data_IF_171161347703
#
_entry.id   IF_171161347703
#
_cell.length_a   1.000
_cell.length_b   1.000
_cell.length_c   1.000
_cell.angle_alpha   90.00
_cell.angle_beta   90.00
_cell.angle_gamma   90.00
#
_symmetry.space_group_name_H-M   'P 1'
#
loop_
_entity.id
_entity.type
_entity.pdbx_description
1 polymer ?
#
# COMPACT_ATOMS: atom_id res chain seq x y z
N UNK A 1 2.43 -12.99 -23.32
CA UNK A 1 1.46 -13.34 -22.07
C UNK A 1 0.09 -12.06 -22.22
N UNK A 2 -1.13 -13.38 -22.05
CA UNK A 2 -2.45 -12.28 -22.40
C UNK A 2 -2.58 -11.78 -21.27
N UNK A 3 -3.29 -11.05 -20.76
CA UNK A 3 -3.99 -10.17 -19.37
C UNK A 3 -5.16 -10.99 -19.25
N UNK A 4 -5.77 -11.53 -18.17
CA UNK A 4 -6.85 -11.56 -18.04
C UNK A 4 -8.24 -10.66 -18.30
N UNK A 5 -7.97 -9.12 -18.42
CA UNK A 5 -9.11 -8.27 -18.78
C UNK A 5 -8.11 -7.11 -20.45
N UNK A 6 -9.25 -7.30 -21.01
CA UNK A 6 -8.45 -6.72 -22.56
C UNK A 6 -8.33 -5.12 -22.03
N UNK A 7 -8.25 -4.47 -21.22
CA UNK A 7 -8.36 -3.06 -20.83
C UNK A 7 -8.10 -2.56 -19.67
N UNK A 8 -6.96 -1.74 -18.96
CA UNK A 8 -7.40 -1.36 -17.48
C UNK A 8 -8.62 -0.62 -17.52
N UNK A 9 -8.74 0.47 -18.40
CA UNK A 9 -10.36 1.05 -18.29
C UNK A 9 -11.70 0.36 -17.99
N UNK A 10 -11.49 -0.94 -18.30
CA UNK A 10 -12.68 -1.76 -17.72
C UNK A 10 -12.33 -2.27 -16.45
N UNK A 11 -11.35 -2.39 -15.63
CA UNK A 11 -11.49 -2.17 -14.43
C UNK A 11 -11.17 -0.94 -13.33
N UNK A 12 -10.83 0.33 -13.93
CA UNK A 12 -11.42 1.48 -13.35
C UNK A 12 -12.97 1.78 -13.46
N UNK A 13 -13.76 1.59 -14.49
CA UNK A 13 -15.45 1.82 -14.90
C UNK A 13 -15.64 0.54 -13.40
N UNK A 14 -15.57 -0.34 -13.51
CA UNK A 14 -16.02 -1.32 -12.16
C UNK A 14 -15.59 -0.60 -11.06
N UNK A 15 -14.31 0.06 -10.89
CA UNK A 15 -14.25 0.77 -9.38
C UNK A 15 -15.09 2.07 -9.32
N UNK A 16 -14.80 2.44 -10.24
CA UNK A 16 -15.82 4.23 -9.93
C UNK A 16 -17.20 3.55 -10.00
N UNK A 17 -17.91 2.87 -10.78
CA UNK A 17 -19.21 2.27 -10.62
C UNK A 17 -19.34 2.16 -9.40
N UNK A 18 -18.47 0.92 -8.43
CA UNK A 18 -18.38 0.62 -7.17
C UNK A 18 -18.16 2.10 -6.22
N UNK A 19 -17.35 3.01 -6.31
CA UNK A 19 -17.27 4.00 -5.57
C UNK A 19 -18.77 4.73 -5.52
N UNK A 20 -19.29 4.94 -6.85
CA UNK A 20 -20.41 5.51 -6.82
C UNK A 20 -21.35 5.38 -5.76
N UNK A 21 -21.72 3.76 -6.30
CA UNK A 21 -22.70 2.75 -5.02
C UNK A 21 -22.42 2.68 -3.67
N UNK A 22 -21.09 3.43 -3.20
CA UNK A 22 -20.66 2.99 -1.54
C UNK A 22 -20.43 4.64 -1.06
N UNK A 23 -20.45 5.64 -2.39
CA UNK A 23 -20.77 7.21 -1.78
C UNK A 23 -19.13 7.19 -1.58
N UNK A 24 -18.25 6.28 -2.35
CA UNK A 24 -16.75 6.75 -1.56
C UNK A 24 -15.99 7.34 -2.88
N UNK A 25 -15.28 8.85 -2.78
CA UNK A 25 -14.87 9.58 -3.28
C UNK A 25 -13.47 8.81 -3.44
N UNK A 26 -12.55 8.32 -4.61
CA UNK A 26 -11.56 7.83 -4.97
C UNK A 26 -11.03 8.89 -6.27
N UNK A 27 -9.85 9.31 -5.28
CA UNK A 27 -8.86 10.20 -6.14
C UNK A 27 -7.72 9.38 -7.69
N UNK A 28 -7.63 9.87 -8.50
CA UNK A 28 -7.00 9.32 -9.52
C UNK A 28 -5.69 8.57 -8.74
N UNK A 29 -4.63 9.15 -8.08
CA UNK A 29 -3.92 8.93 -7.06
C UNK A 29 -4.49 7.18 -6.45
N UNK A 30 -5.56 7.29 -5.97
CA UNK A 30 -5.87 6.32 -4.93
C UNK A 30 -5.85 4.92 -6.41
N UNK A 31 -7.13 5.40 -7.32
CA UNK A 31 -7.33 4.65 -8.29
C UNK A 31 -5.72 3.53 -8.68
N UNK A 32 -4.34 4.51 -9.19
CA UNK A 32 -3.66 3.96 -9.56
C UNK A 32 -3.14 2.81 -8.50
N UNK A 33 -2.93 3.18 -7.31
CA UNK A 33 -2.71 2.31 -6.20
C UNK A 33 -3.45 1.27 -6.00
N UNK A 34 -5.03 1.28 -6.08
CA UNK A 34 -5.95 0.04 -6.00
C UNK A 34 -5.32 -0.95 -7.28
N UNK A 35 -5.03 -0.03 -8.86
CA UNK A 35 -5.03 -1.03 -10.12
C UNK A 35 -3.72 -1.63 -9.65
N UNK A 36 -2.75 -1.06 -8.71
CA UNK A 36 -1.17 -1.69 -8.66
C UNK A 36 -1.88 -3.20 -7.51
N UNK A 37 -2.30 -2.84 -6.80
CA UNK A 37 -2.37 -3.55 -5.62
C UNK A 37 -3.55 -4.84 -6.31
N UNK A 38 -4.30 -4.92 -7.13
CA UNK A 38 -4.92 -5.88 -8.08
C UNK A 38 -3.82 -6.48 -8.88
N UNK A 39 -3.24 -5.83 -9.56
CA UNK A 39 -2.40 -6.22 -10.31
C UNK A 39 -0.95 -7.66 -9.89
N UNK A 40 -0.83 -7.09 -8.53
CA UNK A 40 0.08 -7.91 -7.92
C UNK A 40 -0.50 -8.85 -7.16
N UNK A 41 -1.85 -8.99 -6.25
CA UNK A 41 -2.47 -9.94 -5.88
C UNK A 41 -2.78 -11.06 -7.23
N UNK A 42 -3.04 -10.68 -8.14
CA UNK A 42 -3.62 -11.63 -9.15
C UNK A 42 -1.95 -12.11 -9.53
N UNK A 43 -1.58 -11.48 -9.88
CA UNK A 43 -0.09 -12.22 -10.09
C UNK A 43 0.46 -13.27 -9.64
N UNK A 44 -0.11 -13.03 -8.60
CA UNK A 44 0.59 -13.93 -6.99
C UNK A 44 -0.26 -15.12 -7.04
N UNK A 45 -1.65 -15.06 -7.19
CA UNK A 45 -2.57 -16.08 -7.20
C UNK A 45 -2.22 -16.72 -8.76
N UNK A 46 -2.15 -15.81 -10.23
CA UNK A 46 -1.90 -17.03 -11.17
C UNK A 46 -0.54 -17.23 -12.14
N UNK A 47 0.37 -17.46 -11.23
CA UNK A 47 1.84 -17.57 -12.06
C UNK A 47 2.42 -16.30 -12.59
N UNK A 48 2.25 -15.60 -12.00
CA UNK A 48 2.59 -14.47 -12.46
C UNK A 48 2.08 -13.67 -14.28
N UNK A 49 0.69 -14.03 -14.05
CA UNK A 49 -0.19 -13.51 -15.38
C UNK A 49 -0.31 -12.32 -14.99
N UNK A 50 -0.90 -11.50 -15.86
CA UNK A 50 -1.15 -9.85 -16.10
C UNK A 50 -2.69 -10.11 -15.63
N UNK A 51 -3.11 -9.36 -14.62
CA UNK A 51 -4.51 -8.93 -14.60
C UNK A 51 -4.93 -7.88 -15.45
N UNK A 52 -4.42 -7.03 -15.95
CA UNK A 52 -4.78 -5.84 -16.88
C UNK A 52 -3.51 -5.66 -17.89
N UNK A 53 -4.01 -5.29 -18.91
CA UNK A 53 -2.53 -4.40 -20.14
C UNK A 53 -1.55 -3.01 -19.20
N UNK A 54 -1.12 -3.43 -18.50
CA UNK A 54 -0.64 -2.43 -17.67
C UNK A 54 0.77 -2.43 -17.53
N UNK A 55 1.57 -0.91 -17.34
CA UNK A 55 3.15 -1.09 -17.14
C UNK A 55 3.27 0.06 -16.08
N UNK A 56 3.59 -0.40 -14.61
CA UNK A 56 3.49 0.28 -14.05
C UNK A 56 5.14 0.54 -13.36
N UNK A 57 5.02 1.49 -13.22
CA UNK A 57 6.18 2.69 -12.92
C UNK A 57 6.28 2.77 -11.13
N UNK A 58 7.36 2.62 -11.00
CA UNK A 58 7.63 3.18 -9.46
C UNK A 58 8.17 4.69 -9.77
N UNK A 59 7.35 5.73 -8.99
CA UNK A 59 7.45 6.92 -9.03
C UNK A 59 8.04 7.80 -7.25
N UNK A 60 7.83 8.70 -7.24
CA UNK A 60 7.96 9.30 -6.10
C UNK A 60 6.37 8.88 -5.14
N UNK A 61 5.85 9.14 -5.62
CA UNK A 61 4.19 9.45 -5.56
C UNK A 61 3.43 7.64 -5.54
N UNK A 62 4.16 6.76 -5.65
CA UNK A 62 4.22 5.60 -5.81
C UNK A 62 3.65 5.05 -7.44
N UNK A 63 3.35 3.55 -7.40
CA UNK A 63 3.04 2.77 -8.47
C UNK A 63 2.32 3.99 -9.35
N UNK A 64 2.60 4.11 -10.63
CA UNK A 64 1.80 4.48 -11.81
C UNK A 64 1.66 3.68 -13.00
N UNK A 65 0.53 4.10 -14.02
CA UNK A 65 0.32 3.83 -15.04
C UNK A 65 0.48 4.88 -16.16
N UNK A 66 1.25 5.35 -16.38
CA UNK A 66 1.67 6.65 -16.96
C UNK A 66 0.78 7.10 -17.95
N UNK A 67 0.22 6.30 -18.73
CA UNK A 67 -0.62 6.84 -19.87
C UNK A 67 -2.24 6.47 -19.82
N UNK A 68 -2.56 5.96 -18.33
CA UNK A 68 -3.92 5.41 -17.70
C UNK A 68 -4.19 6.82 -17.07
N UNK A 69 -2.91 7.13 -16.35
CA UNK A 69 -3.20 7.92 -15.24
C UNK A 69 -3.36 9.59 -15.74
N UNK A 70 -2.50 10.18 -17.06
CA UNK A 70 -2.43 10.82 -17.91
C UNK A 70 -4.12 11.06 -18.80
N UNK A 71 -4.66 9.75 -19.04
CA UNK A 71 -6.13 9.89 -19.40
C UNK A 71 -7.20 10.53 -18.70
N UNK A 72 -6.60 9.75 -17.17
CA UNK A 72 -7.68 9.53 -16.40
C UNK A 72 -7.81 11.49 -15.63
N UNK A 73 -6.89 12.12 -15.52
CA UNK A 73 -6.14 13.39 -15.49
C UNK A 73 -6.97 14.51 -16.77
N UNK A 74 -7.22 13.70 -17.86
CA UNK A 74 -8.15 14.57 -19.09
C UNK A 74 -9.51 13.90 -18.32
N UNK A 75 -9.89 13.22 -17.75
CA UNK A 75 -11.45 12.88 -17.43
C UNK A 75 -11.86 12.02 -18.54
N UNK A 76 -10.81 11.07 -19.33
CA UNK A 76 -11.10 9.82 -20.46
C UNK A 76 -11.68 8.86 -19.65
N UNK A 77 -12.81 8.55 -20.33
CA UNK A 77 -14.12 7.29 -20.44
C UNK A 77 -14.32 6.60 -21.17
N UNK A 78 -14.24 5.35 -20.79
CA UNK A 78 -15.08 4.27 -22.12
C UNK A 78 -16.54 4.19 -21.99
N UNK A 79 -17.19 4.09 -23.07
CA UNK A 79 -18.57 4.46 -23.20
C UNK A 79 -19.34 3.27 -22.69
N UNK A 80 -18.43 1.90 -23.15
CA UNK A 80 -19.19 0.27 -23.11
C UNK A 80 -18.21 -0.60 -22.13
N UNK A 81 -17.70 -0.73 -21.24
CA UNK A 81 -16.75 -1.69 -19.97
C UNK A 81 -16.93 -2.69 -20.42
N UNK A 82 -16.91 -3.67 -20.43
CA UNK A 82 -16.58 -4.98 -20.25
C UNK A 82 -16.85 -5.44 -19.21
N UNK A 83 -17.93 -6.22 -18.75
CA UNK A 83 -17.76 -6.83 -17.02
C UNK A 83 -16.45 -7.78 -16.87
N UNK A 84 -15.87 -7.40 -15.71
CA UNK A 84 -14.42 -8.69 -15.22
C UNK A 84 -15.17 -10.06 -15.06
N UNK A 85 -14.25 -11.14 -15.29
CA UNK A 85 -15.07 -12.41 -15.53
C UNK A 85 -15.12 -12.37 -14.43
N UNK A 86 -15.27 -13.99 -13.30
CA UNK A 86 -15.90 -14.03 -11.80
C UNK A 86 -14.35 -13.84 -11.07
N UNK A 87 -13.27 -14.75 -11.71
CA UNK A 87 -11.56 -14.64 -11.29
C UNK A 87 -11.44 -13.34 -10.92
N UNK A 88 -11.45 -12.58 -12.14
CA UNK A 88 -11.39 -11.15 -11.93
C UNK A 88 -11.86 -10.07 -11.06
N UNK A 89 -12.76 -10.44 -11.12
CA UNK A 89 -14.14 -9.59 -10.20
C UNK A 89 -13.72 -10.13 -8.55
N UNK A 90 -13.49 -11.14 -8.19
CA UNK A 90 -12.94 -11.63 -6.76
C UNK A 90 -11.96 -10.96 -6.66
N UNK A 91 -10.60 -10.87 -7.37
CA UNK A 91 -9.64 -10.15 -7.10
C UNK A 91 -9.64 -8.44 -6.50
N UNK A 92 -11.10 -8.03 -7.79
CA UNK A 92 -10.89 -6.66 -7.73
C UNK A 92 -11.98 -6.25 -6.31
N UNK A 93 -12.72 -7.38 -5.95
CA UNK A 93 -13.73 -7.58 -4.57
C UNK A 93 -13.06 -7.17 -3.41
N UNK A 94 -11.38 -7.93 -3.09
CA UNK A 94 -10.80 -8.14 -2.11
C UNK A 94 -10.09 -6.93 -2.15
N UNK A 95 -9.62 -6.44 -3.12
CA UNK A 95 -8.62 -5.11 -3.51
C UNK A 95 -10.13 -4.25 -2.64
N UNK A 96 -11.26 -4.03 -3.48
CA UNK A 96 -12.17 -3.05 -2.51
C UNK A 96 -12.13 -2.97 -0.90
N UNK A 97 -12.74 -4.33 -0.98
CA UNK A 97 -13.38 -4.54 0.50
C UNK A 97 -11.88 -4.04 1.33
N UNK A 98 -10.79 -4.14 1.22
CA UNK A 98 -9.31 -4.30 2.07
C UNK A 98 -8.60 -2.82 2.01
N UNK A 99 -9.20 -2.14 0.71
CA UNK A 99 -8.23 -0.46 0.70
C UNK A 99 -9.09 0.61 0.26
N UNK A 100 -10.18 0.38 -0.71
CA UNK A 100 -11.02 1.25 -0.87
C UNK A 100 -11.37 2.47 -0.08
N UNK A 101 -11.45 2.24 1.12
CA UNK A 101 -11.51 3.21 2.33
C UNK A 101 -10.82 3.64 3.00
N UNK A 102 -9.61 3.02 2.63
CA UNK A 102 -8.35 4.02 3.25
C UNK A 102 -8.16 5.33 2.54
N UNK A 103 -7.41 6.00 3.04
CA UNK A 103 -6.80 7.65 3.20
C UNK A 103 -5.55 7.36 2.03
N UNK A 104 -5.08 8.33 1.40
CA UNK A 104 -4.43 8.32 0.40
C UNK A 104 -2.86 8.17 1.28
N UNK A 105 -3.13 8.89 2.10
CA UNK A 105 -1.61 8.77 3.05
C UNK A 105 -1.25 7.38 4.00
N UNK A 106 -2.62 6.29 3.76
CA UNK A 106 -2.62 5.12 4.85
C UNK A 106 -2.46 4.56 3.41
N UNK A 107 -2.80 4.49 2.18
CA UNK A 107 -2.31 3.84 0.82
C UNK A 107 -0.34 3.96 0.63
N UNK A 108 -0.12 5.05 0.80
CA UNK A 108 0.94 5.71 0.60
C UNK A 108 2.42 4.64 1.69
N UNK A 109 1.92 5.20 3.12
CA UNK A 109 2.59 3.74 4.26
C UNK A 109 2.42 2.57 3.77
N UNK A 110 2.01 1.94 3.16
CA UNK A 110 1.40 0.71 2.50
C UNK A 110 2.77 0.63 1.34
N UNK A 111 2.39 1.33 0.47
CA UNK A 111 3.05 1.11 -0.80
C UNK A 111 4.69 1.72 -0.69
N UNK A 112 4.87 2.99 0.23
CA UNK A 112 6.14 2.89 1.19
C UNK A 112 7.10 1.65 1.51
N UNK A 113 6.05 0.63 1.95
CA UNK A 113 6.96 -0.26 2.63
C UNK A 113 6.80 -1.57 1.50
N UNK A 114 6.54 -1.59 0.39
CA UNK A 114 5.90 -2.64 -0.58
C UNK A 114 7.83 -3.07 -1.04
N UNK A 115 8.28 -4.20 -1.24
CA UNK A 115 8.79 -4.99 -2.03
C UNK A 115 9.52 -4.75 -3.06
N UNK A 116 8.58 -4.78 -4.13
CA UNK A 116 8.45 -4.65 -5.62
C UNK A 116 8.61 -3.51 -5.98
N UNK A 117 7.79 -2.14 -5.29
CA UNK A 117 8.32 -0.98 -5.36
C UNK A 117 9.52 -0.44 -5.59
N UNK A 118 9.86 -0.67 -3.81
CA UNK A 118 11.37 -0.37 -3.00
C UNK A 118 12.49 -1.06 -4.01
N UNK A 119 12.27 -2.38 -4.67
CA UNK A 119 13.69 -3.29 -5.96
C UNK A 119 13.26 -2.09 -7.32
N UNK A 120 12.20 -1.97 -7.62
CA UNK A 120 12.18 -0.97 -8.85
C UNK A 120 12.65 0.64 -8.28
N UNK A 121 12.70 1.18 -7.22
CA UNK A 121 13.16 2.50 -7.02
C UNK A 121 14.26 2.27 -7.18
N UNK A 122 15.02 1.30 -6.57
CA UNK A 122 16.42 0.75 -6.66
C UNK A 122 17.49 0.66 -7.70
N UNK A 123 16.54 -0.08 -8.83
CA UNK A 123 16.58 -0.12 -10.45
C UNK A 123 17.22 1.50 -10.42
N UNK A 124 16.56 2.37 -10.61
CA UNK A 124 16.20 3.90 -10.52
C UNK A 124 14.96 4.70 -10.89
N UNK A 125 14.74 6.04 -11.19
CA UNK A 125 13.54 6.92 -11.04
C UNK A 125 13.06 6.54 -12.26
N UNK A 126 11.67 6.14 -12.22
CA UNK A 126 10.45 5.98 -12.95
C UNK A 126 10.68 4.58 -13.23
N UNK A 127 11.90 3.44 -12.90
CA UNK A 127 11.88 2.23 -13.33
C UNK A 127 10.44 1.22 -13.02
N UNK A 128 10.42 0.30 -14.31
CA UNK A 128 9.24 -0.96 -14.34
C UNK A 128 9.15 -1.26 -12.73
N UNK A 129 8.00 -1.17 -12.07
CA UNK A 129 8.04 -2.37 -11.13
C UNK A 129 7.95 -3.81 -12.20
N UNK A 130 8.61 -5.08 -12.61
CA UNK A 130 7.93 -6.06 -12.77
C UNK A 130 7.19 -7.09 -12.03
N UNK A 131 6.42 -7.78 -13.06
CA UNK A 131 5.50 -8.28 -12.58
C UNK A 131 5.56 -9.94 -11.78
N UNK A 132 6.63 -10.14 -12.02
CA UNK A 132 7.52 -11.34 -10.98
C UNK A 132 7.91 -10.47 -9.72
N UNK A 133 8.35 -9.25 -9.38
CA UNK A 133 8.70 -8.81 -8.45
C UNK A 133 7.09 -8.51 -7.66
N UNK A 134 6.12 -7.88 -8.20
CA UNK A 134 4.76 -7.59 -7.96
C UNK A 134 4.24 -8.90 -7.00
N UNK A 135 4.28 -10.11 -7.84
CA UNK A 135 3.83 -11.21 -7.43
C UNK A 135 4.61 -11.85 -5.73
N UNK A 136 5.92 -11.60 -6.17
CA UNK A 136 6.93 -11.78 -4.73
C UNK A 136 6.54 -11.10 -3.78
N UNK A 137 6.13 -9.97 -3.83
CA UNK A 137 5.71 -8.80 -3.16
C UNK A 137 4.51 -9.37 -2.40
N UNK A 138 3.57 -10.10 -2.43
CA UNK A 138 2.73 -10.63 -2.03
C UNK A 138 2.01 -12.01 -2.10
N UNK A 139 2.86 -12.82 -1.43
CA UNK A 139 2.77 -14.24 -1.47
C UNK A 139 1.59 -14.60 -0.71
N UNK A 140 1.06 -15.95 -1.31
CA UNK A 140 -0.37 -16.04 -1.17
C UNK A 140 -1.29 -15.44 -1.62
N UNK A 141 -1.70 -14.13 -2.25
CA UNK A 141 -2.41 -13.58 -3.13
C UNK A 141 -3.60 -13.06 -2.08
N UNK A 142 -4.93 -13.12 -2.24
CA UNK A 142 -6.18 -13.25 -2.25
C UNK A 142 -6.45 -13.86 -0.95
N UNK A 143 -6.29 -15.27 -0.73
CA UNK A 143 -6.64 -16.00 0.68
C UNK A 143 -5.23 -15.17 1.57
N UNK A 144 -4.43 -14.89 1.45
CA UNK A 144 -3.35 -13.99 2.13
C UNK A 144 -4.24 -12.91 3.03
N UNK A 145 -4.46 -11.90 2.08
CA UNK A 145 -5.39 -10.79 2.40
C UNK A 145 -6.42 -11.35 3.35
N UNK A 146 -7.58 -12.38 3.26
CA UNK A 146 -8.14 -12.58 4.16
C UNK A 146 -7.62 -13.29 4.89
N UNK A 147 -6.63 -13.53 5.26
CA UNK A 147 -5.76 -13.64 6.81
C UNK A 147 -6.21 -15.54 6.77
N UNK A 148 -6.48 -15.92 5.87
CA UNK A 148 -6.79 -17.36 5.33
C UNK A 148 -5.45 -18.09 4.80
N UNK A 149 -5.01 -17.66 4.54
CA UNK A 149 -3.29 -18.23 4.42
C UNK A 149 -2.26 -18.57 5.11
N UNK A 150 -1.69 -19.45 5.32
CA UNK A 150 -0.33 -19.73 6.09
C UNK A 150 0.43 -19.20 6.14
N UNK A 151 0.62 -17.96 5.17
CA UNK A 151 1.68 -16.95 4.66
C UNK A 151 1.25 -15.60 5.38
N UNK A 152 0.59 -15.13 6.19
CA UNK A 152 0.00 -14.12 6.63
C UNK A 152 0.24 -12.67 7.03
N UNK A 153 1.80 -12.52 6.85
CA UNK A 153 2.86 -11.91 6.69
C UNK A 153 3.04 -11.06 4.97
N UNK A 154 3.11 -9.75 5.11
CA UNK A 154 3.79 -9.54 4.40
C UNK A 154 5.38 -9.97 3.77
N UNK A 155 5.92 -9.81 2.70
CA UNK A 155 7.24 -10.07 3.14
C UNK A 155 8.15 -9.82 3.68
N UNK A 156 7.97 -8.48 4.86
CA UNK A 156 8.71 -7.87 5.33
C UNK A 156 8.64 -8.74 7.06
N UNK A 157 7.58 -9.87 7.26
CA UNK A 157 7.52 -10.67 8.12
C UNK A 157 6.36 -10.05 9.09
N UNK A 158 5.23 -8.59 8.85
CA UNK A 158 4.26 -7.89 9.15
C UNK A 158 3.47 -8.49 9.17
N UNK A 159 2.75 -8.95 10.70
CA UNK A 159 1.05 -9.57 10.01
C UNK A 159 0.45 -8.25 9.94
N UNK A 160 -0.39 -8.87 9.17
CA UNK A 160 -1.73 -8.36 8.64
C UNK A 160 -2.81 -7.47 10.19
N UNK A 161 -2.45 -6.06 10.67
CA UNK A 161 -3.12 -5.76 11.71
C UNK A 161 -3.81 -4.52 11.14
N UNK A 162 -4.43 -4.74 10.56
CA UNK A 162 -5.81 -3.37 10.90
C UNK A 162 -5.79 -2.91 12.79
N UNK A 163 -4.98 -2.62 13.17
CA UNK A 163 -4.58 -1.58 14.19
C UNK A 163 -5.45 -0.41 13.60
N UNK A 164 -6.41 -0.19 13.96
CA UNK A 164 -7.06 1.54 14.34
C UNK A 164 -6.03 2.31 14.73
N UNK A 165 -5.28 3.25 14.36
CA UNK A 165 -4.57 4.19 14.78
C UNK A 165 -4.41 4.62 15.96
N UNK A 166 -3.86 3.77 17.03
CA UNK A 166 -3.38 4.00 18.44
C UNK A 166 -2.36 4.92 18.32
N UNK A 167 -2.09 5.56 17.24
CA UNK A 167 -1.00 6.71 17.44
C UNK A 167 -1.18 7.50 18.18
N UNK A 168 -0.93 7.93 19.79
CA UNK A 168 0.26 8.72 20.49
C UNK A 168 1.10 9.40 20.13
N UNK A 169 1.09 10.02 18.82
CA UNK A 169 1.80 10.59 18.04
C UNK A 169 1.87 11.92 18.11
N UNK A 170 1.34 12.34 19.55
CA UNK A 170 1.12 13.40 20.26
C UNK A 170 2.03 13.64 21.69
N UNK A 171 3.08 14.34 21.32
CA UNK A 171 4.19 14.35 23.08
C UNK A 171 2.54 15.01 23.82
N UNK A 172 2.92 14.24 25.48
CA UNK A 172 2.05 14.56 26.52
C UNK A 172 2.03 16.38 26.41
N UNK A 173 1.40 17.13 26.70
CA UNK A 173 1.27 18.47 26.67
C UNK A 173 2.01 18.94 27.82
N UNK A 174 3.33 18.09 28.81
CA UNK A 174 3.88 18.96 29.76
C UNK A 174 5.13 18.67 29.12
N UNK A 175 5.49 17.86 28.15
CA UNK A 175 6.70 17.55 27.31
C UNK A 175 7.46 18.79 26.26
N UNK A 176 8.44 19.52 27.16
CA UNK A 176 8.40 21.13 26.21
C UNK A 176 9.29 20.61 25.19
N UNK A 177 9.12 20.89 23.85
CA UNK A 177 10.20 20.18 22.20
C UNK A 177 10.71 21.84 21.90
N UNK A 178 12.32 21.69 22.05
CA UNK A 178 13.10 22.50 21.42
C UNK A 178 13.54 22.68 19.99
N UNK A 179 13.99 23.68 19.05
CA UNK A 179 14.36 23.63 18.11
C UNK A 179 15.79 23.76 18.15
N UNK A 180 16.98 22.92 17.78
CA UNK A 180 17.93 23.40 17.15
C UNK A 180 18.31 23.96 16.50
N UNK A 181 19.39 24.99 16.37
CA UNK A 181 19.24 26.04 14.79
C UNK A 181 19.85 25.30 13.32
N UNK A 182 19.68 24.38 13.32
CA UNK A 182 19.76 23.35 12.54
C UNK A 182 18.31 22.83 11.84
N UNK A 183 17.09 22.89 12.60
CA UNK A 183 15.82 22.61 12.43
C UNK A 183 15.53 21.56 12.94
N UNK A 184 16.29 20.53 13.51
CA UNK A 184 16.11 19.50 14.33
C UNK A 184 15.08 19.73 15.86
N UNK A 185 14.22 19.08 15.84
CA UNK A 185 13.60 18.46 16.87
C UNK A 185 13.97 17.84 18.09
N UNK A 186 14.78 18.15 19.10
CA UNK A 186 14.97 17.63 20.20
C UNK A 186 14.04 17.52 21.60
N UNK A 187 13.77 16.33 21.72
CA UNK A 187 12.81 16.39 23.11
C UNK A 187 13.79 16.21 23.98
N UNK A 188 13.72 17.13 25.12
CA UNK A 188 14.60 16.59 26.68
C UNK A 188 14.07 15.28 27.02
N UNK A 189 15.26 14.41 27.37
CA UNK A 189 14.94 13.05 27.90
C UNK A 189 15.11 13.11 29.05
N UNK A 190 13.89 12.64 30.00
CA UNK A 190 13.81 12.29 31.18
C UNK A 190 13.55 10.62 32.00
N UNK A 191 14.23 10.77 32.58
CA UNK A 191 14.34 8.90 33.10
C UNK A 191 13.37 9.00 33.81
N UNK A 192 12.50 8.05 33.37
CA UNK A 192 11.05 7.20 33.90
C UNK A 192 11.83 6.75 34.99
N UNK A 193 12.73 6.33 35.48
CA UNK A 193 12.85 5.85 37.10
C UNK A 193 14.57 6.80 38.18
N UNK A 194 13.55 7.24 39.22
CA UNK A 194 14.69 7.59 39.66
C UNK A 194 15.46 6.42 40.40
N UNK A 195 16.73 6.27 40.21
CA UNK A 195 17.58 5.70 41.14
C UNK A 195 17.49 6.08 42.72
N UNK A 196 17.07 5.61 43.43
CA UNK A 196 17.04 5.83 44.87
C UNK A 196 18.52 4.69 45.30
N UNK A 197 19.17 5.70 46.45
CA UNK A 197 20.93 5.12 46.90
C UNK A 197 20.62 4.09 47.54
N UNK A 198 19.85 2.89 47.27
CA UNK A 198 19.60 1.70 48.16
C UNK A 198 20.00 0.03 47.19
N UNK A 199 20.13 0.58 45.95
CA UNK A 199 20.78 -0.19 44.78
C UNK A 199 22.38 -0.35 44.73
N UNK A 200 23.08 0.07 45.55
CA UNK A 200 24.51 0.44 45.21
C UNK A 200 24.96 0.05 46.70
N UNK A 201 24.75 -1.25 47.20
CA UNK A 201 25.06 -2.00 48.48
C UNK A 201 24.82 -3.82 47.92
N UNK A 202 25.63 -4.14 46.86
CA UNK A 202 25.86 -5.47 46.74
C UNK A 202 26.80 -5.66 46.05
N UNK A 203 27.94 -5.29 46.20
CA UNK A 203 29.38 -6.12 45.53
C UNK A 203 30.36 -5.39 46.43
N UNK A 204 30.80 -6.21 47.61
CA UNK A 204 31.98 -6.44 48.15
C UNK A 204 32.04 -7.35 49.29
N UNK A 205 32.61 -8.30 49.38
CA UNK A 205 32.70 -9.55 50.51
C UNK A 205 32.19 -11.02 49.48
#
# INVERSE_FOLDING_TARGET
MRPAIRSTFDIISWLEARSAQAEVNLSAASLMKLLYLGQALYASDNKVAKLMPATFLATDVGPIVPDVFLAMEYGVTITDPVEPAPAVEEVLIAVWDSYASLSGTELDAILGADMAVKAAKERGRNSEILVEDMASAYPGGIEALHGQSLVSKFPDGSPYKMEHSNLDAVPSSSQEIRFTADGRSVTKWVPKKKVRSKDLKGSKG
#
